data_IF_620202431088
#
_entry.id   IF_620202431088
#
_cell.length_a   1.000
_cell.length_b   1.000
_cell.length_c   1.000
_cell.angle_alpha   90.00
_cell.angle_beta   90.00
_cell.angle_gamma   90.00
#
_symmetry.space_group_name_H-M   'P 1'
#
loop_
_entity.id
_entity.type
_entity.pdbx_description
1 polymer ?
#
# COMPACT_ATOMS: atom_id res chain seq x y z
N UNK A 1 18.74 15.81 -3.30
CA UNK A 1 17.88 15.16 -4.73
C UNK A 1 16.18 15.05 -3.84
N UNK A 2 15.38 14.37 -4.20
CA UNK A 2 14.25 13.58 -3.89
C UNK A 2 14.14 12.41 -3.51
N UNK A 3 13.68 12.24 -2.08
CA UNK A 3 13.65 10.71 -2.04
C UNK A 3 12.83 9.94 -2.42
N UNK A 4 12.71 9.40 -3.45
CA UNK A 4 11.60 8.64 -3.96
C UNK A 4 12.14 6.80 -3.67
N UNK A 5 10.73 6.35 -3.60
CA UNK A 5 10.77 4.92 -3.23
C UNK A 5 9.51 4.17 -4.54
N UNK A 6 10.82 2.93 -4.65
CA UNK A 6 9.37 2.31 -5.82
C UNK A 6 9.28 0.68 -5.19
N UNK A 7 8.08 0.24 -4.97
CA UNK A 7 7.97 -1.10 -4.51
C UNK A 7 6.82 -1.60 -5.05
N UNK A 8 6.43 -2.86 -5.54
CA UNK A 8 5.40 -3.62 -5.62
C UNK A 8 4.30 -3.97 -4.84
N UNK A 9 2.97 -3.58 -4.66
CA UNK A 9 1.91 -3.77 -3.95
C UNK A 9 2.34 -5.38 -2.74
N UNK A 10 2.38 -6.21 -4.24
CA UNK A 10 2.99 -7.67 -2.80
C UNK A 10 3.71 -7.48 -1.46
N UNK A 11 5.23 -6.48 -2.16
CA UNK A 11 6.10 -6.38 -1.41
C UNK A 11 5.85 -5.75 -0.34
N UNK A 12 5.45 -4.26 -0.70
CA UNK A 12 4.85 -3.14 0.44
C UNK A 12 3.90 -4.02 1.37
N UNK A 13 3.34 -5.14 1.13
CA UNK A 13 2.67 -5.77 1.88
C UNK A 13 3.02 -6.78 2.69
N UNK A 14 3.71 -7.48 2.29
CA UNK A 14 4.78 -8.50 2.89
C UNK A 14 5.44 -8.15 4.36
N UNK A 15 5.72 -6.75 3.70
CA UNK A 15 6.43 -5.95 4.59
C UNK A 15 6.23 -5.03 5.83
N UNK A 16 4.96 -4.94 5.60
CA UNK A 16 3.72 -4.32 6.51
C UNK A 16 3.10 -5.06 7.36
N UNK A 17 2.72 -6.08 6.68
CA UNK A 17 2.02 -7.54 7.89
C UNK A 17 3.13 -8.32 8.22
N UNK A 18 4.52 -8.29 8.18
CA UNK A 18 5.78 -9.11 8.81
C UNK A 18 6.06 -8.05 9.62
N UNK A 19 6.17 -6.68 9.28
CA UNK A 19 6.39 -5.45 10.56
C UNK A 19 5.12 -5.38 11.83
N UNK A 20 4.50 -5.71 11.22
CA UNK A 20 2.84 -6.18 12.16
C UNK A 20 2.44 -7.15 13.49
N UNK A 21 3.11 -8.14 12.47
CA UNK A 21 3.84 -9.47 13.44
C UNK A 21 4.50 -9.02 14.30
N UNK A 22 6.03 -8.53 13.90
CA UNK A 22 7.08 -8.51 14.79
C UNK A 22 6.88 -7.36 15.99
N UNK A 23 5.95 -6.33 15.85
CA UNK A 23 5.68 -4.88 16.90
C UNK A 23 5.99 -3.93 16.32
N UNK A 24 6.76 -3.87 14.55
CA UNK A 24 7.74 -3.25 14.27
C UNK A 24 6.96 -2.01 13.32
N UNK A 25 5.72 -2.30 13.27
CA UNK A 25 4.51 -1.85 12.35
C UNK A 25 4.68 0.31 12.48
N UNK A 26 5.35 0.46 13.53
CA UNK A 26 5.48 1.93 13.04
C UNK A 26 6.59 2.75 12.70
N UNK A 27 7.44 2.35 12.53
CA UNK A 27 8.96 1.67 12.05
C UNK A 27 9.23 1.70 10.93
N UNK A 28 8.95 0.27 10.44
CA UNK A 28 8.74 0.30 8.87
C UNK A 28 7.80 1.22 7.99
N UNK A 29 6.13 1.17 8.43
CA UNK A 29 5.29 2.51 7.81
C UNK A 29 6.16 3.77 8.04
N UNK A 30 6.65 4.49 9.04
CA UNK A 30 7.72 5.51 8.78
C UNK A 30 8.40 5.55 7.67
N UNK A 31 9.56 4.67 7.49
CA UNK A 31 10.61 4.22 6.49
C UNK A 31 10.37 4.09 5.27
N UNK A 32 9.40 2.82 5.19
CA UNK A 32 9.02 2.81 3.93
C UNK A 32 7.89 3.37 2.97
N UNK A 33 6.95 4.00 4.28
CA UNK A 33 5.59 4.69 3.58
C UNK A 33 5.68 6.33 3.53
N UNK A 34 6.28 6.88 5.02
CA UNK A 34 6.28 8.10 4.87
C UNK A 34 7.58 9.01 4.81
N UNK A 35 9.00 8.78 5.04
CA UNK A 35 10.19 9.39 4.43
C UNK A 35 9.95 9.44 3.14
N UNK A 36 9.63 8.83 2.13
CA UNK A 36 9.81 8.96 0.98
C UNK A 36 8.58 10.41 0.33
N UNK A 37 9.46 11.46 -0.34
CA UNK A 37 8.43 12.22 -0.73
C UNK A 37 7.96 11.87 -2.12
N UNK A 38 8.01 10.66 -2.48
CA UNK A 38 7.51 9.86 -4.26
C UNK A 38 7.27 9.04 -3.52
N UNK A 39 5.89 7.72 -3.31
CA UNK A 39 6.04 6.81 -3.24
C UNK A 39 5.53 6.09 -4.51
N UNK A 40 6.17 4.94 -5.76
CA UNK A 40 5.44 4.64 -6.66
C UNK A 40 5.30 2.66 -5.95
N UNK A 41 3.90 2.71 -6.37
CA UNK A 41 3.70 1.43 -5.94
C UNK A 41 2.86 0.46 -7.26
N UNK A 42 3.62 -0.77 -7.61
CA UNK A 42 3.37 -1.05 -9.23
C UNK A 42 2.54 -2.45 -8.89
N UNK A 43 2.43 -2.88 -9.97
CA UNK A 43 1.46 -4.07 -10.19
C UNK A 43 0.32 -4.52 -9.26
N UNK A 44 -0.81 -3.48 -9.11
CA UNK A 44 -1.78 -3.66 -7.83
C UNK A 44 -2.45 -5.08 -8.87
N UNK A 45 -3.44 -5.16 -7.86
CA UNK A 45 -4.49 -6.34 -8.75
C UNK A 45 -3.61 -7.41 -9.78
N UNK A 46 -2.37 -8.20 -8.98
CA UNK A 46 -2.06 -9.07 -9.91
C UNK A 46 -2.32 -10.66 -8.93
N UNK A 47 -2.53 -10.15 -7.63
CA UNK A 47 -3.05 -10.93 -6.33
C UNK A 47 -4.15 -10.37 -5.69
N UNK A 48 -4.84 -11.74 -5.29
CA UNK A 48 -5.89 -11.15 -4.32
C UNK A 48 -5.22 -11.35 -2.50
N UNK A 49 -5.72 -9.99 -2.84
CA UNK A 49 -4.95 -9.37 -0.78
C UNK A 49 -6.23 -9.72 -0.04
N UNK A 50 -5.81 -10.78 1.04
CA UNK A 50 -6.48 -10.79 2.22
C UNK A 50 -7.02 -9.42 2.59
N UNK A 51 -8.26 -10.04 3.93
CA UNK A 51 -8.75 -8.56 4.26
C UNK A 51 -7.85 -8.11 5.11
N UNK A 52 -6.98 -8.47 5.46
CA UNK A 52 -5.91 -7.53 6.30
C UNK A 52 -4.65 -6.78 5.81
N UNK A 53 -4.40 -7.61 4.15
CA UNK A 53 -3.60 -6.96 3.38
C UNK A 53 -4.36 -5.68 2.82
N UNK A 54 -5.74 -5.45 2.65
CA UNK A 54 -6.50 -4.51 1.73
C UNK A 54 -6.47 -3.15 3.09
N UNK A 55 -6.82 -3.82 4.19
CA UNK A 55 -6.15 -2.35 5.59
C UNK A 55 -5.24 -2.34 5.60
N UNK A 56 -4.49 -2.66 5.64
CA UNK A 56 -2.69 -1.91 5.70
C UNK A 56 -2.27 -1.08 4.23
N UNK A 57 -3.11 -1.91 3.19
CA UNK A 57 -3.02 -0.86 1.75
C UNK A 57 -4.20 0.71 2.03
N UNK A 58 -5.10 0.45 2.37
CA UNK A 58 -6.04 1.75 2.60
C UNK A 58 -5.35 2.58 3.71
N UNK A 59 -4.48 1.92 4.57
CA UNK A 59 -3.54 2.70 5.77
C UNK A 59 -2.83 3.33 5.09
N UNK A 60 -2.11 2.68 3.96
CA UNK A 60 -0.90 3.78 3.60
C UNK A 60 -1.70 4.59 2.62
N UNK A 61 -2.74 4.82 2.01
CA UNK A 61 -2.88 5.69 1.19
C UNK A 61 -3.69 6.73 2.01
N UNK A 62 -4.27 6.30 3.08
CA UNK A 62 -4.84 7.58 4.09
C UNK A 62 -4.08 8.03 4.55
N UNK A 63 -2.55 7.65 4.87
CA UNK A 63 -1.46 7.85 5.62
C UNK A 63 -1.05 9.18 4.96
N UNK A 64 -0.78 9.30 3.56
CA UNK A 64 -0.02 9.52 2.28
C UNK A 64 -0.98 10.79 1.92
N UNK A 65 -2.18 10.69 1.79
CA UNK A 65 -3.44 11.07 1.64
C UNK A 65 -3.23 13.05 1.77
N UNK A 66 -3.22 13.80 0.98
CA UNK A 66 -2.89 14.94 1.61
C UNK A 66 -1.15 15.54 2.00
N UNK A 67 -0.37 14.69 2.56
CA UNK A 67 1.02 15.05 2.80
C UNK A 67 2.05 14.68 1.68
N UNK A 68 1.86 13.97 1.11
CA UNK A 68 3.05 13.63 -0.20
C UNK A 68 2.31 12.12 -1.33
N UNK A 69 3.03 12.49 -2.14
CA UNK A 69 3.00 12.21 -3.48
C UNK A 69 2.76 10.69 -3.75
N UNK A 70 1.61 9.82 -4.12
CA UNK A 70 1.78 8.89 -4.88
C UNK A 70 1.50 8.15 -6.12
N UNK A 71 2.44 7.40 -6.88
CA UNK A 71 2.07 6.89 -8.12
C UNK A 71 1.37 5.74 -7.88
N UNK A 72 0.34 5.13 -8.27
CA UNK A 72 -0.25 3.56 -8.62
C UNK A 72 -0.05 3.42 -10.09
N UNK A 73 0.19 1.95 -10.17
CA UNK A 73 0.31 1.41 -11.15
C UNK A 73 -0.93 0.06 -10.95
N UNK A 74 -1.75 -0.15 -11.96
CA UNK A 74 -2.69 -1.48 -12.05
C UNK A 74 -2.89 -2.09 -13.25
N UNK A 75 -3.13 -3.07 -12.98
CA UNK A 75 -3.97 -4.36 -14.03
C UNK A 75 -5.11 -4.24 -13.75
N UNK A 76 -5.68 -3.47 -12.93
CA UNK A 76 -7.50 -3.69 -12.67
C UNK A 76 -8.04 -2.55 -13.00
N UNK A 77 -8.86 -2.26 -14.00
CA UNK A 77 -9.80 -1.33 -14.26
C UNK A 77 -10.33 -0.92 -12.45
N UNK A 78 -10.64 0.49 -12.39
CA UNK A 78 -11.32 0.91 -11.24
C UNK A 78 -12.32 0.62 -10.31
N UNK A 79 -13.12 -0.15 -11.39
CA UNK A 79 -14.42 -0.70 -10.95
C UNK A 79 -14.12 -2.16 -10.29
N UNK A 80 -13.03 -2.13 -10.48
CA UNK A 80 -12.77 -4.09 -9.80
C UNK A 80 -11.65 -3.63 -8.93
N UNK A 81 -11.71 -2.84 -8.08
CA UNK A 81 -11.18 -2.55 -7.16
C UNK A 81 -11.59 -3.22 -5.64
N UNK A 82 -13.02 -2.48 -6.05
CA UNK A 82 -14.10 -3.39 -4.61
C UNK A 82 -13.63 -4.67 -4.81
N UNK A 83 -14.21 -5.49 -5.61
CA UNK A 83 -13.79 -6.94 -5.73
C UNK A 83 -12.09 -7.34 -4.78
N UNK A 84 -11.14 -6.43 -5.03
CA UNK A 84 -9.77 -6.70 -4.67
C UNK A 84 -9.60 -6.03 -3.39
N UNK A 85 -10.43 -5.18 -2.94
CA UNK A 85 -10.16 -4.59 -1.39
C UNK A 85 -11.24 -4.53 -0.52
N UNK A 86 -12.35 -4.99 -1.42
CA UNK A 86 -13.52 -5.16 -0.07
C UNK A 86 -14.49 -6.47 -0.71
N UNK A 87 -14.75 -7.76 0.00
CA UNK A 87 -15.84 -8.52 -0.24
C UNK A 87 -17.10 -7.90 0.40
N UNK A 88 -17.04 -6.49 0.59
CA UNK A 88 -18.64 -5.67 1.08
C UNK A 88 -18.67 -4.17 -0.14
N UNK A 89 -19.11 -4.09 -1.38
CA UNK A 89 -20.02 -3.64 -1.76
C UNK A 89 -20.77 -2.66 -0.58
N UNK A 90 -20.30 -1.69 -0.33
CA UNK A 90 -21.86 -0.58 0.13
C UNK A 90 -23.15 -0.53 -0.13
#
# INVERSE_FOLDING_TARGET
GIKVRFTTAADLLLQLSTAQRQGRDKTTLQRGVMAPRLLIIDEIGYLPFSQEEAKLFFQVIAKRYEKSAMILTSNLPFGQWDQTFAGDAA
#
